data_IF_011225301745
#
_entry.id   IF_011225301745
#
_cell.length_a   1.000
_cell.length_b   1.000
_cell.length_c   1.000
_cell.angle_alpha   90.00
_cell.angle_beta   90.00
_cell.angle_gamma   90.00
#
_symmetry.space_group_name_H-M   'P 1'
#
loop_
_entity.id
_entity.type
_entity.pdbx_description
1 polymer ?
#
# COMPACT_ATOMS: atom_id res chain seq x y z
N UNK A 1 23.04 18.40 5.48
CA UNK A 1 22.71 18.36 6.57
C UNK A 1 21.01 18.24 6.61
N UNK A 2 20.27 17.47 7.09
CA UNK A 2 18.88 16.89 7.29
C UNK A 2 18.53 18.78 7.03
N UNK A 3 17.36 19.13 6.70
CA UNK A 3 16.12 20.20 6.77
C UNK A 3 15.78 20.28 8.28
N UNK A 4 16.35 21.34 9.00
CA UNK A 4 16.13 21.58 10.51
C UNK A 4 14.59 21.03 10.94
N UNK A 5 13.47 21.82 9.77
CA UNK A 5 11.90 21.46 9.63
C UNK A 5 11.72 20.20 9.74
N UNK A 6 12.48 19.32 9.19
CA UNK A 6 12.02 18.18 8.96
C UNK A 6 12.61 17.12 9.78
N UNK A 7 14.09 17.59 11.14
CA UNK A 7 14.33 17.42 12.53
C UNK A 7 13.14 17.47 13.90
N UNK A 8 12.65 18.98 14.01
CA UNK A 8 11.64 19.16 14.28
C UNK A 8 10.25 18.52 14.48
N UNK A 9 9.81 17.97 12.75
CA UNK A 9 8.72 17.40 12.52
C UNK A 9 9.15 15.41 13.00
N UNK A 10 10.08 14.81 13.07
CA UNK A 10 10.25 13.93 13.46
C UNK A 10 10.37 13.79 15.15
N UNK A 11 11.05 14.73 15.94
CA UNK A 11 10.47 14.76 16.93
C UNK A 11 9.07 15.40 17.91
N UNK A 12 8.50 15.70 17.22
CA UNK A 12 7.11 15.84 17.25
C UNK A 12 6.15 14.50 17.19
N UNK A 13 6.65 13.85 15.91
CA UNK A 13 5.81 12.35 15.74
C UNK A 13 5.99 11.37 16.63
N UNK A 14 7.27 11.54 17.39
CA UNK A 14 7.91 10.65 18.02
C UNK A 14 7.52 10.92 19.51
N UNK A 15 6.79 12.28 19.79
CA UNK A 15 6.60 12.94 21.14
C UNK A 15 5.09 12.59 20.80
N UNK A 16 4.09 12.62 19.68
CA UNK A 16 2.68 12.19 19.60
C UNK A 16 2.05 11.15 20.45
N UNK A 17 0.85 12.13 21.05
CA UNK A 17 0.33 10.84 22.50
C UNK A 17 -1.71 10.95 21.79
N UNK A 18 -1.50 11.19 20.62
CA UNK A 18 -3.21 11.23 20.03
C UNK A 18 -3.22 10.96 18.55
N UNK A 19 -4.09 10.73 18.08
CA UNK A 19 -4.18 10.39 16.28
C UNK A 19 -3.73 12.12 16.31
N UNK A 20 -4.87 12.92 16.34
CA UNK A 20 -4.93 14.63 16.22
C UNK A 20 -3.58 15.13 16.53
N UNK A 21 -2.56 14.68 17.43
CA UNK A 21 -1.13 15.15 17.67
C UNK A 21 0.03 14.55 16.52
N UNK A 22 0.03 13.56 16.06
CA UNK A 22 0.54 12.77 15.15
C UNK A 22 0.10 13.27 13.73
N UNK A 23 -1.42 13.78 13.57
CA UNK A 23 -1.71 14.95 11.57
C UNK A 23 -1.20 16.03 11.88
N UNK A 24 -0.96 16.87 13.03
CA UNK A 24 -0.28 18.25 13.15
C UNK A 24 1.01 18.09 12.95
N UNK A 25 1.98 17.36 13.77
CA UNK A 25 3.29 16.55 13.72
C UNK A 25 3.32 16.51 12.45
N UNK A 26 2.37 15.77 11.36
CA UNK A 26 2.70 15.11 9.91
C UNK A 26 3.06 16.45 9.14
N UNK A 27 2.21 18.00 9.56
CA UNK A 27 2.39 19.17 8.43
C UNK A 27 3.53 19.58 8.39
N UNK A 28 5.19 19.38 9.00
CA UNK A 28 6.06 19.50 8.71
C UNK A 28 6.61 18.29 8.16
N UNK A 29 6.28 17.22 7.85
CA UNK A 29 6.50 16.51 6.94
C UNK A 29 6.81 16.58 5.19
N UNK A 30 7.76 16.67 4.66
CA UNK A 30 7.81 17.01 3.19
C UNK A 30 8.37 16.05 2.43
N UNK A 31 9.29 15.07 3.09
CA UNK A 31 10.10 14.09 2.23
C UNK A 31 10.28 12.95 3.06
N UNK A 32 10.89 11.86 2.16
CA UNK A 32 9.94 11.33 1.06
C UNK A 32 8.13 11.34 1.24
N UNK A 33 7.63 10.93 0.15
CA UNK A 33 6.00 10.64 1.08
C UNK A 33 5.61 9.53 0.92
N UNK A 34 5.08 9.28 2.37
CA UNK A 34 5.04 8.16 3.16
C UNK A 34 3.40 7.97 3.22
N UNK A 35 3.23 6.67 3.64
CA UNK A 35 1.95 6.29 4.22
C UNK A 35 2.40 6.72 5.86
N UNK A 36 1.74 6.86 6.82
CA UNK A 36 1.97 7.03 7.87
C UNK A 36 0.85 6.59 8.92
N UNK A 37 0.98 5.05 9.32
CA UNK A 37 -0.12 4.71 9.88
C UNK A 37 0.21 5.02 11.82
N UNK A 38 -0.82 5.39 12.46
CA UNK A 38 -0.72 5.43 13.76
C UNK A 38 -1.87 5.17 14.74
N UNK A 39 -1.68 4.51 15.59
CA UNK A 39 -2.62 4.65 17.11
C UNK A 39 -2.38 4.70 18.07
N UNK A 40 -3.61 4.75 19.42
CA UNK A 40 -3.24 5.47 20.14
C UNK A 40 -4.00 4.54 21.20
N UNK A 41 -3.72 5.02 22.98
CA UNK A 41 -3.82 4.00 23.71
C UNK A 41 -5.42 4.19 24.25
N UNK A 42 -6.28 5.44 23.37
CA UNK A 42 -7.98 5.15 23.80
C UNK A 42 -8.19 4.21 22.36
N UNK A 43 -7.46 3.80 21.60
CA UNK A 43 -7.91 2.96 20.92
C UNK A 43 -8.37 3.49 19.18
N UNK A 44 -7.84 4.81 19.38
CA UNK A 44 -8.13 5.60 17.53
C UNK A 44 -6.92 4.87 16.78
N UNK A 45 -7.34 4.68 15.79
CA UNK A 45 -5.96 4.97 14.06
C UNK A 45 -6.71 5.70 13.60
N UNK A 46 -5.45 5.91 12.93
CA UNK A 46 -5.45 7.35 11.50
C UNK A 46 -4.33 7.23 11.02
N UNK A 47 -4.29 7.22 9.50
CA UNK A 47 -3.32 6.74 8.30
C UNK A 47 -3.06 8.58 7.70
N UNK A 48 -2.19 8.93 7.25
CA UNK A 48 -1.93 10.35 6.57
C UNK A 48 -0.37 9.43 5.28
N UNK A 49 -0.97 10.30 3.89
CA UNK A 49 -0.18 10.21 2.98
C UNK A 49 0.60 11.21 3.01
N UNK A 50 1.26 11.53 3.79
CA UNK A 50 2.40 12.82 4.56
C UNK A 50 3.32 12.73 3.24
N UNK A 51 3.56 14.12 3.15
CA UNK A 51 4.99 14.48 2.21
C UNK A 51 3.93 15.96 1.27
N UNK A 52 5.36 16.20 0.49
CA UNK A 52 4.98 17.49 -0.61
C UNK A 52 4.94 16.97 -1.64
N UNK A 53 3.30 16.71 -2.30
CA UNK A 53 3.32 16.23 -3.69
C UNK A 53 3.20 17.74 -4.62
N UNK A 54 3.61 17.85 -5.71
CA UNK A 54 3.51 19.23 -6.34
C UNK A 54 1.84 19.27 -7.52
N UNK A 55 1.39 20.02 -6.95
CA UNK A 55 0.47 20.32 -8.48
C UNK A 55 0.94 20.80 -10.21
N UNK A 56 0.70 20.05 -10.61
CA UNK A 56 1.25 19.99 -12.29
C UNK A 56 0.33 20.96 -13.15
N UNK A 57 0.88 21.99 -13.52
CA UNK A 57 -0.60 22.24 -15.01
C UNK A 57 -0.21 21.51 -15.87
N UNK A 58 -1.09 21.02 -16.47
CA UNK A 58 -1.06 19.94 -17.52
C UNK A 58 -1.59 18.46 -17.21
N UNK A 59 -1.42 17.56 -17.85
CA UNK A 59 -1.49 15.90 -17.60
C UNK A 59 -0.84 15.91 -16.70
N UNK A 60 -0.70 14.76 -15.78
CA UNK A 60 -0.11 14.10 -15.54
C UNK A 60 1.20 13.37 -16.16
N UNK A 61 2.47 13.24 -15.85
CA UNK A 61 3.45 12.35 -16.46
C UNK A 61 3.81 11.42 -15.63
N UNK A 62 4.08 10.12 -16.24
CA UNK A 62 5.50 9.69 -15.40
C UNK A 62 6.46 9.19 -16.38
N UNK A 63 6.89 10.45 -17.22
CA UNK A 63 7.95 9.72 -17.71
C UNK A 63 8.30 11.49 -18.05
N UNK A 64 9.64 11.79 -18.82
CA UNK A 64 10.46 13.18 -18.33
C UNK A 64 9.27 14.44 -20.09
N UNK A 65 8.90 15.64 -19.28
CA UNK A 65 8.41 16.38 -20.32
C UNK A 65 9.45 17.49 -20.84
N UNK A 66 8.49 17.86 -21.78
CA UNK A 66 9.16 19.16 -22.10
C UNK A 66 9.19 20.34 -20.93
N UNK A 67 10.35 20.63 -20.30
CA UNK A 67 10.65 21.61 -19.68
C UNK A 67 10.89 22.99 -20.02
N UNK A 68 10.91 23.04 -21.89
CA UNK A 68 11.06 24.54 -21.98
C UNK A 68 9.38 24.65 -22.48
N UNK A 69 8.64 24.69 -22.68
CA UNK A 69 7.04 24.67 -22.96
C UNK A 69 6.40 25.20 -22.01
N UNK A 70 6.64 25.27 -20.86
CA UNK A 70 5.82 25.77 -20.01
C UNK A 70 4.39 24.91 -19.10
N UNK A 71 4.76 24.20 -20.34
CA UNK A 71 3.26 23.16 -19.93
C UNK A 71 4.17 22.41 -18.66
N UNK A 72 3.77 21.55 -17.48
CA UNK A 72 3.81 20.77 -17.09
C UNK A 72 4.63 21.26 -15.64
N UNK A 73 4.46 22.57 -15.45
CA UNK A 73 5.18 23.10 -14.50
C UNK A 73 4.38 23.67 -13.19
N UNK A 74 5.06 23.24 -11.98
CA UNK A 74 4.79 22.93 -10.53
C UNK A 74 3.97 24.67 -10.43
N UNK A 75 2.68 24.60 -10.14
CA UNK A 75 1.60 24.97 -9.97
C UNK A 75 1.34 25.92 -8.09
N UNK A 76 2.20 24.81 -7.64
CA UNK A 76 1.91 24.47 -6.33
C UNK A 76 1.98 23.36 -5.16
N UNK A 77 1.59 22.79 -4.17
CA UNK A 77 1.71 21.86 -3.85
C UNK A 77 0.19 21.14 -3.10
N UNK A 78 -0.23 19.95 -3.17
CA UNK A 78 -1.78 19.48 -2.68
C UNK A 78 -1.60 20.23 -1.28
N UNK A 79 -2.70 21.25 -0.74
CA UNK A 79 -2.90 21.48 0.73
C UNK A 79 -2.64 20.09 1.57
N UNK A 80 -1.77 20.32 2.51
CA UNK A 80 -1.72 18.84 3.75
C UNK A 80 -2.98 19.00 4.10
N UNK A 81 -4.19 20.15 4.45
CA UNK A 81 -5.56 19.17 4.57
C UNK A 81 -6.50 18.95 3.71
N UNK A 82 -5.88 18.73 2.56
CA UNK A 82 -6.34 17.83 1.10
C UNK A 82 -5.48 16.58 0.75
N UNK A 83 -4.58 16.21 1.49
CA UNK A 83 -3.84 14.69 1.49
C UNK A 83 -5.03 13.51 1.57
N UNK A 84 -4.70 12.70 1.51
CA UNK A 84 -5.27 11.70 1.40
C UNK A 84 -5.01 11.08 3.08
N UNK A 85 -6.18 11.17 3.94
CA UNK A 85 -5.94 10.66 5.47
C UNK A 85 -7.30 10.10 6.01
N UNK A 86 -7.23 9.57 7.09
CA UNK A 86 -8.04 8.61 7.30
C UNK A 86 -7.90 8.71 9.23
N UNK A 87 -9.40 9.09 9.76
CA UNK A 87 -9.17 8.79 11.41
C UNK A 87 -10.42 8.05 11.83
N UNK A 88 -10.56 6.58 12.21
CA UNK A 88 -11.08 5.93 12.98
C UNK A 88 -12.35 5.70 11.51
N UNK A 89 -11.88 5.22 11.13
CA UNK A 89 -12.77 4.15 9.90
C UNK A 89 -13.75 3.64 10.09
N UNK A 90 -14.91 3.59 9.76
CA UNK A 90 -16.14 2.30 9.49
C UNK A 90 -15.97 0.98 9.40
N UNK A 91 -14.31 0.86 8.35
CA UNK A 91 -13.71 -0.66 8.50
C UNK A 91 -13.81 -1.11 9.62
N UNK A 92 -12.76 -0.64 11.17
CA UNK A 92 -12.37 -0.76 12.07
C UNK A 92 -10.66 -1.14 12.02
N UNK A 93 -10.18 -0.75 10.57
CA UNK A 93 -8.53 -0.59 10.39
C UNK A 93 -8.38 -0.14 9.13
N UNK A 94 -6.76 -0.33 9.45
CA UNK A 94 -6.38 0.77 8.32
C UNK A 94 -5.06 -0.23 7.97
N UNK A 95 -4.61 -0.73 6.60
CA UNK A 95 -3.82 -1.07 5.81
C UNK A 95 -3.64 -0.77 4.66
N UNK A 96 -1.45 -0.25 5.05
CA UNK A 96 -1.49 0.04 3.90
C UNK A 96 -0.43 -0.84 3.36
N UNK A 97 0.21 -1.21 2.06
CA UNK A 97 1.02 -1.98 1.75
C UNK A 97 1.33 -1.68 0.07
N UNK A 98 1.41 -0.13 0.04
CA UNK A 98 1.85 0.12 -1.51
C UNK A 98 0.94 0.24 -2.45
N UNK A 99 -0.14 -0.03 -2.53
CA UNK A 99 -1.06 0.24 -3.10
C UNK A 99 -1.69 1.20 -3.39
N UNK A 100 -2.99 1.84 -4.47
CA UNK A 100 -3.35 2.54 -4.39
C UNK A 100 -3.59 3.58 -3.19
N UNK A 101 -3.47 4.84 -3.14
CA UNK A 101 -3.86 5.65 -1.39
C UNK A 101 -4.58 6.21 -1.62
N UNK A 102 -5.68 7.02 -2.48
CA UNK A 102 -6.60 7.26 -3.05
C UNK A 102 -7.54 6.29 -4.04
N UNK A 103 -9.16 6.60 -4.53
CA UNK A 103 -10.03 5.92 -5.29
C UNK A 103 -9.89 6.90 -6.41
N UNK A 104 -10.36 6.67 -7.39
CA UNK A 104 -10.35 7.71 -8.63
C UNK A 104 -10.88 9.07 -9.00
N UNK A 105 -11.80 9.47 -7.49
CA UNK A 105 -12.58 10.53 -7.65
C UNK A 105 -11.76 11.76 -6.21
N UNK A 106 -10.52 11.07 -6.04
CA UNK A 106 -9.71 12.11 -5.47
C UNK A 106 -9.03 13.18 -6.76
N UNK A 107 -9.40 14.16 -5.91
CA UNK A 107 -8.80 15.27 -7.31
C UNK A 107 -7.47 15.56 -7.43
N UNK A 108 -6.73 14.79 -6.90
CA UNK A 108 -4.89 15.54 -7.27
C UNK A 108 -4.52 14.17 -7.81
N UNK A 109 -3.58 14.55 -8.47
CA UNK A 109 -2.71 13.55 -9.40
C UNK A 109 -2.00 13.20 -8.03
N UNK A 110 -1.50 11.76 -8.03
CA UNK A 110 -0.72 11.06 -6.84
C UNK A 110 0.28 10.74 -7.51
N UNK A 111 -0.35 9.36 -8.44
CA UNK A 111 0.79 8.48 -9.05
C UNK A 111 0.00 7.32 -9.71
N UNK A 112 0.16 7.02 -10.69
CA UNK A 112 -0.20 5.82 -11.19
C UNK A 112 0.65 4.14 -11.25
N UNK A 113 2.27 4.48 -10.45
CA UNK A 113 2.68 3.49 -10.14
C UNK A 113 2.82 2.94 -8.69
N UNK A 114 1.78 2.07 -8.34
CA UNK A 114 1.41 1.57 -6.98
C UNK A 114 1.78 0.13 -7.14
N UNK A 115 1.66 -0.78 -6.03
CA UNK A 115 1.92 -2.28 -6.11
C UNK A 115 0.67 -2.72 -6.20
N UNK A 116 0.17 -3.71 -7.04
CA UNK A 116 -1.01 -4.18 -7.99
C UNK A 116 -1.80 -4.39 -6.14
N UNK A 117 -1.52 -4.15 -5.57
CA UNK A 117 -2.73 -4.63 -3.93
C UNK A 117 -3.04 -5.93 -3.47
N UNK A 118 -2.08 -6.91 -4.47
CA UNK A 118 -2.03 -8.51 -3.33
C UNK A 118 -2.13 -8.50 -1.77
N UNK A 119 -0.94 -7.70 -1.29
CA UNK A 119 -0.69 -7.65 0.03
C UNK A 119 -1.60 -6.78 0.73
N UNK A 120 -2.66 -5.59 0.41
CA UNK A 120 -3.16 -4.86 1.37
C UNK A 120 -4.82 -5.48 1.10
N UNK A 121 -4.91 -6.19 -0.13
CA UNK A 121 -6.13 -7.27 -0.04
C UNK A 121 -6.21 -8.49 0.78
N UNK A 122 -4.25 -9.01 1.10
CA UNK A 122 -4.35 -10.11 2.15
C UNK A 122 -4.40 -9.81 3.55
N UNK A 123 -4.21 -8.34 3.60
CA UNK A 123 -4.03 -7.80 5.07
C UNK A 123 -5.86 -7.57 5.81
N UNK A 124 -6.20 -6.97 4.77
CA UNK A 124 -7.94 -7.14 4.24
C UNK A 124 -8.61 -8.22 4.98
N UNK A 125 -8.25 -9.24 4.27
CA UNK A 125 -8.94 -10.61 4.33
C UNK A 125 -8.51 -11.23 5.75
N UNK A 126 -7.43 -10.93 6.31
CA UNK A 126 -7.00 -11.20 8.18
C UNK A 126 -7.63 -10.72 8.50
N UNK A 127 -7.95 -9.29 8.65
CA UNK A 127 -8.31 -8.16 9.45
C UNK A 127 -10.16 -8.45 9.91
N UNK A 128 -10.76 -8.65 8.37
CA UNK A 128 -11.98 -8.84 8.08
C UNK A 128 -12.82 -10.20 8.06
N UNK A 129 -11.57 -11.52 8.62
CA UNK A 129 -12.29 -12.51 8.59
C UNK A 129 -12.31 -12.93 9.84
N UNK A 130 -12.62 -14.16 10.48
CA UNK A 130 -13.27 -14.92 11.21
C UNK A 130 -12.20 -14.69 12.76
N UNK A 131 -11.08 -13.96 12.34
CA UNK A 131 -9.84 -14.17 12.70
C UNK A 131 -10.14 -13.34 14.22
N UNK A 132 -9.77 -13.35 15.81
CA UNK A 132 -9.43 -12.46 16.47
C UNK A 132 -8.28 -11.81 16.22
N UNK A 133 -8.19 -10.81 16.30
CA UNK A 133 -6.94 -9.97 15.80
C UNK A 133 -5.96 -9.62 16.88
N UNK A 134 -5.13 -10.60 17.39
CA UNK A 134 -4.42 -10.46 18.28
C UNK A 134 -2.82 -10.98 17.86
N UNK A 135 -1.75 -11.24 19.03
CA UNK A 135 -0.47 -10.64 18.89
C UNK A 135 0.02 -12.43 18.36
N UNK A 136 -0.91 -13.39 18.22
CA UNK A 136 -0.42 -14.81 16.98
C UNK A 136 -0.96 -14.20 15.87
N UNK A 137 -2.17 -13.64 15.71
CA UNK A 137 -2.69 -13.54 14.43
C UNK A 137 -1.92 -12.23 13.94
N UNK A 138 -1.06 -11.17 14.92
CA UNK A 138 -0.24 -10.39 14.04
C UNK A 138 0.98 -11.05 13.51
N UNK A 139 1.71 -11.73 14.63
CA UNK A 139 2.95 -12.48 14.35
C UNK A 139 2.71 -13.33 12.97
N UNK A 140 1.66 -14.93 12.67
CA UNK A 140 1.06 -15.10 11.64
C UNK A 140 0.60 -13.96 10.15
N UNK A 141 -0.12 -13.24 10.42
CA UNK A 141 0.26 -12.10 8.81
C UNK A 141 1.11 -11.64 8.79
N UNK A 142 2.40 -11.23 9.32
CA UNK A 142 3.99 -11.48 9.29
C UNK A 142 4.74 -12.61 8.91
N UNK A 143 4.10 -13.39 8.62
CA UNK A 143 5.32 -14.78 7.81
C UNK A 143 3.95 -15.21 7.02
N UNK A 144 2.68 -14.45 6.25
CA UNK A 144 2.06 -15.05 5.72
C UNK A 144 2.37 -14.88 4.26
N UNK A 145 2.50 -15.96 3.63
CA UNK A 145 3.19 -16.32 1.76
C UNK A 145 2.21 -17.01 0.97
N UNK A 146 1.05 -16.25 1.15
CA UNK A 146 0.09 -16.39 0.14
C UNK A 146 -0.35 -15.64 -1.05
N UNK A 147 0.28 -15.95 -2.25
CA UNK A 147 -0.07 -14.95 -3.40
C UNK A 147 -1.41 -15.05 -3.96
N UNK A 148 -2.51 -13.92 -4.01
CA UNK A 148 -3.64 -14.11 -4.40
C UNK A 148 -3.33 -13.97 -6.09
N UNK A 149 -2.57 -13.55 -6.78
CA UNK A 149 -1.97 -13.21 -8.17
C UNK A 149 -1.46 -14.60 -8.43
N UNK A 150 -0.47 -15.54 -7.60
CA UNK A 150 -0.18 -16.53 -7.92
C UNK A 150 -0.99 -17.97 -8.15
N UNK A 151 -2.32 -17.68 -6.92
CA UNK A 151 -3.76 -18.73 -7.61
C UNK A 151 -4.24 -18.14 -8.98
N UNK A 152 -3.72 -16.80 -9.17
CA UNK A 152 -5.31 -16.93 -10.59
C UNK A 152 -4.10 -16.96 -11.81
N UNK A 153 -2.86 -16.54 -11.47
CA UNK A 153 -2.08 -17.39 -12.66
C UNK A 153 -2.43 -19.26 -13.02
N UNK A 154 -2.01 -19.88 -11.26
CA UNK A 154 -2.37 -20.91 -11.18
C UNK A 154 -3.26 -21.81 -12.09
N UNK A 155 -4.81 -20.84 -11.52
CA UNK A 155 -6.21 -21.29 -11.89
C UNK A 155 -6.11 -21.22 -13.49
N UNK A 156 -4.96 -20.02 -14.35
CA UNK A 156 -5.39 -20.02 -15.77
C UNK A 156 -4.45 -21.03 -16.22
N UNK A 157 -3.00 -21.01 -15.96
CA UNK A 157 -2.74 -22.08 -16.53
C UNK A 157 -3.03 -23.58 -16.41
N UNK A 158 -3.96 -23.91 -15.22
CA UNK A 158 -4.64 -25.29 -14.85
C UNK A 158 -5.24 -25.87 -15.94
N UNK A 159 -6.03 -24.67 -16.62
CA UNK A 159 -6.63 -25.54 -18.17
C UNK A 159 -6.26 -25.07 -19.06
N UNK A 160 -5.03 -25.27 -19.01
CA UNK A 160 -4.60 -25.57 -20.68
C UNK A 160 -4.36 -26.25 -21.65
N UNK A 161 -5.19 -26.44 -22.78
CA UNK A 161 -4.41 -27.72 -23.33
C UNK A 161 -3.37 -28.17 -23.68
N UNK A 162 -2.64 -29.71 -23.35
CA UNK A 162 -1.58 -30.15 -23.52
C UNK A 162 -1.73 -31.38 -24.37
N UNK A 163 -0.25 -31.46 -24.93
CA UNK A 163 0.00 -33.42 -25.43
C UNK A 163 1.13 -33.86 -24.82
N UNK A 164 1.39 -32.55 -24.46
CA UNK A 164 3.08 -33.08 -23.58
C UNK A 164 2.38 -33.70 -22.16
N UNK A 165 2.97 -34.63 -22.09
CA UNK A 165 3.20 -35.29 -20.72
C UNK A 165 3.64 -34.47 -19.61
N UNK A 166 4.58 -34.36 -20.07
CA UNK A 166 5.07 -33.36 -18.39
C UNK A 166 4.74 -32.28 -17.99
N UNK A 167 4.28 -31.52 -19.34
CA UNK A 167 3.82 -30.29 -18.86
C UNK A 167 2.39 -30.83 -18.38
N UNK A 168 1.57 -31.57 -18.87
CA UNK A 168 0.16 -31.57 -17.90
C UNK A 168 0.43 -32.26 -16.69
N UNK A 169 2.05 -33.22 -16.63
CA UNK A 169 2.08 -33.18 -14.68
C UNK A 169 1.67 -31.92 -13.90
N UNK A 170 2.89 -30.57 -14.75
CA UNK A 170 3.00 -29.23 -13.97
C UNK A 170 1.44 -28.71 -14.08
N UNK A 171 0.64 -28.43 -15.05
CA UNK A 171 -0.47 -28.33 -15.06
C UNK A 171 -1.16 -29.05 -14.40
N UNK A 172 -1.24 -29.82 -13.73
CA UNK A 172 -2.42 -30.68 -13.00
C UNK A 172 -1.80 -30.45 -11.28
N UNK A 173 -0.82 -30.14 -11.20
CA UNK A 173 -0.32 -30.11 -10.07
C UNK A 173 -0.94 -28.32 -9.47
N UNK A 174 -1.11 -27.29 -10.77
CA UNK A 174 -1.13 -25.86 -10.61
C UNK A 174 -2.92 -26.08 -9.65
N UNK A 175 -3.70 -27.01 -10.51
CA UNK A 175 -5.36 -27.55 -10.06
C UNK A 175 -5.15 -27.33 -8.69
N UNK A 176 -4.07 -27.91 -7.45
CA UNK A 176 -4.70 -28.71 -6.69
C UNK A 176 -3.59 -27.47 -5.53
N UNK A 177 -2.78 -26.93 -6.14
CA UNK A 177 -2.38 -25.83 -5.48
C UNK A 177 -2.85 -24.67 -4.28
N UNK A 178 -2.73 -24.64 -3.15
CA UNK A 178 -3.15 -23.58 -2.34
C UNK A 178 -2.43 -21.92 -2.41
N UNK A 179 -1.36 -22.05 -3.52
CA UNK A 179 -1.32 -20.22 -3.49
C UNK A 179 -0.08 -20.10 -2.58
N UNK A 180 0.38 -21.03 -1.56
CA UNK A 180 1.44 -20.28 -0.61
C UNK A 180 2.88 -20.76 -1.13
N UNK A 181 3.00 -19.69 -1.08
CA UNK A 181 4.74 -19.78 -1.62
C UNK A 181 5.78 -19.98 -0.78
N UNK A 182 5.20 -20.94 0.53
CA UNK A 182 6.41 -21.60 1.79
C UNK A 182 6.95 -22.53 0.98
N UNK A 183 8.35 -22.72 1.38
CA UNK A 183 9.66 -23.06 1.14
C UNK A 183 9.57 -24.16 0.72
N UNK A 184 8.88 -25.44 0.95
CA UNK A 184 8.54 -26.44 0.64
C UNK A 184 7.09 -27.05 -0.41
N UNK A 185 6.76 -25.47 -0.93
CA UNK A 185 6.26 -25.41 -1.94
C UNK A 185 6.66 -25.83 -2.91
N UNK A 186 6.53 -26.81 -3.89
CA UNK A 186 6.82 -27.23 -4.98
C UNK A 186 6.29 -26.25 -6.50
N UNK A 187 4.87 -26.23 -6.27
CA UNK A 187 4.20 -25.72 -7.07
C UNK A 187 4.71 -24.34 -7.87
N UNK A 188 5.02 -23.64 -6.03
CA UNK A 188 5.58 -22.24 -6.13
C UNK A 188 6.69 -21.64 -6.91
N UNK A 189 7.60 -22.92 -7.23
CA UNK A 189 8.64 -23.06 -8.16
C UNK A 189 8.77 -23.20 -9.53
N UNK A 190 7.38 -23.81 -10.09
CA UNK A 190 6.77 -23.92 -11.38
C UNK A 190 6.58 -22.88 -12.24
#
# INVERSE_FOLDING_TARGET
TPDPAMQETLLAMNSARSCAAMYEALRGWVVPTQNVVYADVEGNIAHTHAGRIPVRDGEPALVPVPGWAGEHEWIGYIPFDELPHQHNPESGFIGTANNAVADEYYPYFVSKDFSTGDRAQRIAAWLTGPYKVDLITMQQMQYDTVSQTALEVAARLAVLPTADPFIGSLLAEMTLWDGDLRKESRPAAV
#
